data_IF_893692154669
#
_entry.id   IF_893692154669
#
_cell.length_a   1.000
_cell.length_b   1.000
_cell.length_c   1.000
_cell.angle_alpha   90.00
_cell.angle_beta   90.00
_cell.angle_gamma   90.00
#
_symmetry.space_group_name_H-M   'P 1'
#
loop_
_entity.id
_entity.type
_entity.pdbx_description
1 polymer ?
#
# COMPACT_ATOMS: atom_id res chain seq x y z
N UNK A 1 0.82 -14.87 -6.06
CA UNK A 1 1.41 -13.56 -5.64
C UNK A 1 2.59 -12.94 -7.01
N UNK A 2 4.00 -14.40 -7.32
CA UNK A 2 4.77 -13.96 -8.16
C UNK A 2 4.25 -13.41 -9.21
N UNK A 3 3.21 -14.12 -10.27
CA UNK A 3 2.78 -13.04 -11.43
C UNK A 3 2.48 -11.72 -11.40
N UNK A 4 1.73 -11.05 -10.17
CA UNK A 4 1.19 -9.63 -10.15
C UNK A 4 2.40 -9.00 -10.07
N UNK A 5 3.38 -9.73 -9.31
CA UNK A 5 5.18 -9.34 -9.16
C UNK A 5 5.41 -8.61 -9.63
N UNK A 6 5.61 -9.80 -10.79
CA UNK A 6 5.92 -9.86 -11.89
C UNK A 6 5.44 -8.79 -12.77
N UNK A 7 4.46 -8.82 -13.27
CA UNK A 7 3.74 -7.77 -14.00
C UNK A 7 4.16 -6.38 -13.19
N UNK A 8 4.24 -5.97 -12.08
CA UNK A 8 4.00 -4.52 -11.52
C UNK A 8 5.78 -4.31 -11.77
N UNK A 9 6.65 -5.63 -11.75
CA UNK A 9 7.94 -5.18 -11.88
C UNK A 9 7.94 -4.73 -13.58
N UNK A 10 7.46 -5.54 -14.42
CA UNK A 10 7.58 -5.07 -15.83
C UNK A 10 6.74 -3.87 -15.99
N UNK A 11 5.96 -3.17 -15.39
CA UNK A 11 5.37 -2.00 -15.89
C UNK A 11 5.37 -0.96 -14.49
N UNK A 12 6.56 -0.77 -14.40
CA UNK A 12 6.65 0.02 -12.91
C UNK A 12 6.92 1.33 -13.53
N UNK A 13 6.89 1.66 -14.44
CA UNK A 13 6.70 3.31 -14.98
C UNK A 13 5.18 3.15 -15.87
N UNK A 14 4.36 2.22 -15.26
CA UNK A 14 2.59 2.45 -15.90
C UNK A 14 1.92 2.81 -14.62
N UNK A 15 1.45 3.94 -13.79
CA UNK A 15 0.43 4.17 -13.12
C UNK A 15 -0.97 3.80 -12.77
N UNK A 16 -1.35 2.99 -14.42
CA UNK A 16 -2.55 2.43 -14.41
C UNK A 16 -2.25 0.70 -14.59
N UNK A 17 -1.04 0.32 -14.90
CA UNK A 17 -0.65 -1.25 -14.39
C UNK A 17 -0.85 -1.07 -13.29
N UNK A 18 -0.29 -0.20 -12.45
CA UNK A 18 0.61 -0.30 -11.05
C UNK A 18 -0.67 -0.55 -10.20
N UNK A 19 -2.07 0.59 -10.53
CA UNK A 19 -3.06 0.77 -9.91
C UNK A 19 -3.92 -0.70 -10.34
N UNK A 20 -3.82 -1.25 -10.97
CA UNK A 20 -4.50 -2.22 -10.65
C UNK A 20 -3.87 -3.73 -10.62
N UNK A 21 -3.04 -3.76 -10.37
CA UNK A 21 -2.12 -4.46 -9.21
C UNK A 21 -2.45 -4.48 -7.90
N UNK A 22 -2.06 -3.07 -7.53
CA UNK A 22 -2.79 -2.86 -6.19
C UNK A 22 -4.30 -2.92 -5.99
N UNK A 23 -5.10 -2.86 -6.91
CA UNK A 23 -6.36 -3.35 -6.74
C UNK A 23 -6.31 -4.67 -6.34
N UNK A 24 -6.17 -5.64 -7.09
CA UNK A 24 -6.24 -6.82 -7.43
C UNK A 24 -5.49 -7.60 -5.49
N UNK A 25 -4.19 -7.33 -5.44
CA UNK A 25 -3.56 -7.43 -3.91
C UNK A 25 -4.63 -6.82 -2.69
N UNK A 26 -4.78 -5.85 -2.87
CA UNK A 26 -6.35 -5.48 -1.84
C UNK A 26 -7.24 -6.42 -2.04
N UNK A 27 -7.38 -6.81 -2.87
CA UNK A 27 -8.62 -7.69 -2.95
C UNK A 27 -8.69 -9.40 -2.59
N UNK A 28 -7.07 -9.58 -2.88
CA UNK A 28 -6.52 -11.20 -2.36
C UNK A 28 -6.16 -10.82 -0.67
N UNK A 29 -6.22 -9.69 -0.20
CA UNK A 29 -5.72 -9.93 1.02
C UNK A 29 -6.32 -9.83 1.95
N UNK A 30 -7.91 -9.03 1.34
CA UNK A 30 -9.12 -8.69 2.26
C UNK A 30 -9.55 -9.74 3.35
N UNK A 31 -9.10 -9.57 4.58
CA UNK A 31 -9.70 -10.97 5.42
C UNK A 31 -8.98 -11.99 5.50
N UNK A 32 -7.92 -11.84 3.99
CA UNK A 32 -7.29 -13.02 4.10
C UNK A 32 -5.60 -12.82 5.12
N UNK A 33 -5.54 -12.97 6.31
CA UNK A 33 -4.14 -13.00 6.63
C UNK A 33 -2.84 -13.32 6.18
N UNK A 34 -3.12 -14.70 5.76
CA UNK A 34 -2.26 -15.73 5.01
C UNK A 34 -2.10 -15.00 3.55
N UNK A 35 -3.17 -14.29 3.19
CA UNK A 35 -2.71 -14.04 1.35
C UNK A 35 -2.04 -12.87 1.57
N UNK A 36 -1.90 -11.99 2.91
CA UNK A 36 -1.54 -11.00 3.15
C UNK A 36 0.41 -10.63 3.24
N UNK A 37 0.15 -11.90 4.49
CA UNK A 37 1.55 -12.12 4.46
C UNK A 37 2.46 -12.20 2.94
N UNK A 38 1.90 -13.61 2.15
CA UNK A 38 2.76 -13.56 1.25
C UNK A 38 2.41 -12.40 0.19
N UNK A 39 2.10 -12.13 0.32
CA UNK A 39 2.17 -10.57 -0.74
C UNK A 39 3.45 -10.02 -0.12
N UNK A 40 3.63 -9.82 1.02
CA UNK A 40 4.68 -9.19 1.67
C UNK A 40 6.01 -9.86 1.18
N UNK A 41 5.60 -11.05 1.48
CA UNK A 41 7.19 -11.90 1.22
C UNK A 41 7.14 -12.02 -0.46
N UNK A 42 6.07 -11.55 -1.05
CA UNK A 42 6.34 -12.03 -2.73
C UNK A 42 6.98 -10.41 -3.57
N UNK A 43 7.05 -9.03 -2.28
CA UNK A 43 7.39 -8.42 -2.59
C UNK A 43 6.65 -7.08 -2.76
N UNK A 44 5.57 -7.01 -2.53
CA UNK A 44 4.37 -6.39 -2.56
C UNK A 44 4.98 -4.92 -2.11
N UNK A 45 5.69 -4.89 -0.62
CA UNK A 45 5.88 -4.00 0.42
C UNK A 45 6.83 -2.60 -0.39
N UNK A 46 7.92 -3.39 -0.90
CA UNK A 46 8.57 -2.44 -2.28
C UNK A 46 8.06 -2.05 -3.09
N UNK A 47 7.21 -2.74 -3.64
CA UNK A 47 6.78 -1.96 -5.04
C UNK A 47 5.29 -1.09 -4.63
N UNK A 48 4.80 -1.37 -3.79
CA UNK A 48 3.56 -0.07 -3.19
C UNK A 48 4.91 1.33 -2.62
N UNK A 49 5.80 1.33 -2.10
CA UNK A 49 6.73 2.32 -1.66
C UNK A 49 7.09 2.85 -3.17
N UNK A 50 7.88 2.16 -4.16
CA UNK A 50 8.69 2.46 -5.26
C UNK A 50 7.51 2.96 -5.93
N UNK A 51 5.62 2.69 -6.11
CA UNK A 51 4.75 3.38 -6.69
C UNK A 51 4.54 4.89 -5.73
N UNK A 52 4.30 4.99 -4.95
CA UNK A 52 4.04 5.75 -4.46
C UNK A 52 5.23 6.89 -4.27
N UNK A 53 6.20 6.77 -4.68
CA UNK A 53 7.55 7.98 -4.65
C UNK A 53 7.31 8.14 -6.17
N UNK A 54 7.47 7.49 -6.88
CA UNK A 54 7.41 7.57 -8.43
C UNK A 54 6.22 8.10 -9.09
N UNK A 55 4.95 8.25 -8.42
CA UNK A 55 3.96 8.48 -9.07
C UNK A 55 3.41 9.58 -7.73
N UNK A 56 4.13 10.50 -7.01
CA UNK A 56 3.24 11.21 -6.40
C UNK A 56 2.24 11.90 -7.02
N UNK A 57 1.96 12.20 -8.08
CA UNK A 57 0.90 12.49 -8.50
C UNK A 57 -0.32 12.63 -8.98
N UNK A 58 -0.52 10.95 -8.78
CA UNK A 58 -1.49 9.98 -9.50
C UNK A 58 -2.44 9.63 -8.33
N UNK A 59 -3.19 10.90 -7.82
CA UNK A 59 -4.32 9.98 -6.87
C UNK A 59 -4.66 9.21 -6.74
N UNK A 60 -4.83 8.35 -7.89
CA UNK A 60 -5.68 7.07 -8.15
C UNK A 60 -4.74 6.11 -7.43
N UNK A 61 -3.65 6.07 -8.10
CA UNK A 61 -2.57 5.35 -7.33
C UNK A 61 -2.38 5.55 -5.95
N UNK A 62 -2.37 6.63 -5.52
CA UNK A 62 -1.80 6.78 -4.07
C UNK A 62 -3.10 6.25 -3.31
N UNK A 63 -4.50 6.56 -3.60
CA UNK A 63 -5.53 5.75 -2.84
C UNK A 63 -5.69 4.32 -2.47
N UNK A 64 -5.28 3.20 -3.94
CA UNK A 64 -5.10 2.28 -3.88
C UNK A 64 -4.02 1.90 -3.03
N UNK A 65 -2.72 2.56 -3.59
CA UNK A 65 -1.57 2.15 -2.35
C UNK A 65 -2.49 2.37 -0.39
N UNK A 66 -3.17 3.08 -0.23
CA UNK A 66 -3.95 2.94 0.84
C UNK A 66 -4.25 1.94 1.45
N UNK A 67 -5.54 1.63 0.28
CA UNK A 67 -6.30 0.37 0.14
C UNK A 67 -5.79 -0.83 0.63
N UNK A 68 -4.28 -1.05 -0.69
CA UNK A 68 -3.86 -2.32 -0.42
C UNK A 68 -3.05 -2.17 1.29
N UNK A 69 -2.27 -1.19 1.54
CA UNK A 69 -1.99 -1.55 3.02
C UNK A 69 -2.82 -1.71 4.06
N UNK A 70 -3.68 -0.99 3.99
CA UNK A 70 -4.55 -1.64 4.78
C UNK A 70 -4.91 -3.11 5.28
N UNK A 71 -4.90 -3.68 4.01
CA UNK A 71 -5.30 -5.25 4.45
C UNK A 71 -4.33 -5.89 4.23
N UNK A 72 -2.53 -5.18 3.94
CA UNK A 72 -1.76 -5.82 4.26
C UNK A 72 -1.72 -5.92 5.70
N UNK A 73 -1.73 -5.42 7.09
CA UNK A 73 -0.75 -4.72 7.86
C UNK A 73 -2.28 -5.14 9.22
N UNK A 74 -3.55 -4.78 8.74
CA UNK A 74 -4.46 -5.10 9.93
C UNK A 74 -4.58 -6.54 10.54
N UNK A 75 -4.21 -7.24 10.05
CA UNK A 75 -4.36 -8.46 10.76
C UNK A 75 -3.16 -9.25 10.76
N UNK A 76 -2.02 -8.68 10.50
CA UNK A 76 -0.60 -9.40 10.33
C UNK A 76 0.68 -8.06 11.24
N UNK A 77 0.84 -8.24 12.55
CA UNK A 77 1.51 -7.37 12.86
C UNK A 77 3.04 -7.48 12.70
N UNK A 78 3.54 -8.30 11.83
CA UNK A 78 4.80 -8.67 11.14
C UNK A 78 4.93 -7.35 9.71
N UNK A 79 3.75 -7.39 9.49
CA UNK A 79 3.82 -6.64 8.01
C UNK A 79 4.08 -5.47 8.60
N UNK A 80 3.10 -4.67 9.94
CA UNK A 80 3.70 -3.77 10.33
C UNK A 80 4.86 -3.20 10.39
N UNK A 81 5.70 -3.63 10.63
CA UNK A 81 7.05 -4.17 11.47
C UNK A 81 7.52 -3.75 10.10
N UNK A 82 8.07 -4.36 8.79
CA UNK A 82 8.48 -4.24 7.68
C UNK A 82 7.70 -3.01 6.81
N UNK A 83 6.85 -2.91 6.75
CA UNK A 83 6.53 -1.58 6.26
C UNK A 83 6.74 0.14 6.96
N UNK A 84 6.89 -0.42 8.02
CA UNK A 84 6.97 0.77 8.85
C UNK A 84 8.54 1.41 8.93
N UNK A 85 9.37 -0.01 9.17
CA UNK A 85 10.96 0.08 8.82
C UNK A 85 11.38 0.60 7.26
N UNK A 86 10.32 0.52 6.33
CA UNK A 86 10.89 0.71 4.96
C UNK A 86 10.12 2.19 4.39
N UNK A 87 10.00 2.95 5.78
CA UNK A 87 9.32 4.16 5.75
C UNK A 87 8.16 4.89 4.88
N UNK A 88 6.89 3.87 5.14
CA UNK A 88 5.66 3.62 4.12
C UNK A 88 5.01 5.10 4.67
N UNK A 89 5.35 5.51 6.34
CA UNK A 89 4.50 6.73 7.22
C UNK A 89 4.70 7.39 6.16
N UNK A 90 5.42 8.15 6.00
CA UNK A 90 5.98 9.28 5.42
C UNK A 90 5.17 9.30 3.93
N UNK A 91 5.10 8.35 3.14
CA UNK A 91 4.58 8.34 2.25
C UNK A 91 2.78 8.36 2.02
N UNK A 92 2.35 7.91 3.05
CA UNK A 92 0.83 7.62 3.43
C UNK A 92 0.63 9.13 3.94
N UNK A 93 1.14 9.90 4.63
CA UNK A 93 0.76 11.27 5.49
C UNK A 93 1.12 12.40 3.87
N UNK A 94 1.69 11.79 3.07
CA UNK A 94 2.05 12.85 1.78
C UNK A 94 0.75 12.48 0.98
N UNK A 95 0.09 11.49 1.00
CA UNK A 95 -0.73 11.29 0.11
C UNK A 95 -2.40 11.53 0.85
N UNK A 96 -2.22 11.83 1.99
CA UNK A 96 -3.72 12.29 3.13
C UNK A 96 -3.05 13.68 2.65
N UNK A 97 -2.11 14.38 3.15
CA UNK A 97 -2.18 16.13 2.89
C UNK A 97 -2.23 16.22 1.40
N UNK A 98 -2.10 15.54 0.52
CA UNK A 98 -2.10 16.48 -1.03
C UNK A 98 -3.39 15.73 -1.74
N UNK A 99 -4.58 15.16 -1.33
CA UNK A 99 -5.40 14.23 -2.15
C UNK A 99 -6.71 14.24 -0.96
N UNK A 100 -7.72 14.77 -1.29
CA UNK A 100 -8.69 14.58 -0.01
C UNK A 100 -9.43 13.80 -0.32
N UNK A 101 -9.11 12.76 -1.79
CA UNK A 101 -10.08 11.64 -1.58
C UNK A 101 -9.21 10.07 -1.14
N UNK A 102 -7.96 10.98 -0.81
CA UNK A 102 -6.98 9.63 0.21
C UNK A 102 -7.15 10.11 1.49
N UNK A 103 -8.36 10.86 2.17
CA UNK A 103 -7.87 11.02 3.63
C UNK A 103 -8.52 9.81 4.34
N UNK A 104 -9.71 9.49 4.10
CA UNK A 104 -10.19 8.37 4.72
C UNK A 104 -9.06 6.80 4.36
N UNK A 105 -8.80 6.29 3.06
CA UNK A 105 -8.09 5.69 2.82
C UNK A 105 -6.64 5.66 4.05
N UNK A 106 -6.11 6.69 3.69
CA UNK A 106 -4.63 7.19 4.55
C UNK A 106 -4.61 7.02 5.71
N UNK A 107 -5.82 7.76 6.74
CA UNK A 107 -5.71 7.59 7.78
C UNK A 107 -6.14 6.09 8.58
N UNK A 108 -7.16 5.30 7.94
CA UNK A 108 -7.51 4.11 8.13
C UNK A 108 -5.85 3.20 8.05
N UNK A 109 -5.11 3.66 7.12
CA UNK A 109 -3.79 2.65 6.74
C UNK A 109 -3.05 3.23 8.01
N UNK A 110 -2.63 4.59 8.32
CA UNK A 110 -2.19 5.17 9.46
C UNK A 110 -2.19 4.20 11.04
N UNK A 111 -3.66 4.08 11.22
CA UNK A 111 -4.58 3.55 12.28
C UNK A 111 -4.26 1.78 12.41
N UNK A 112 -4.53 1.25 10.97
CA UNK A 112 -3.93 0.02 10.96
C UNK A 112 -2.86 -0.58 11.00
N UNK A 113 -1.67 0.60 10.56
CA UNK A 113 -0.18 0.67 11.06
C UNK A 113 0.59 0.29 13.00
N UNK A 114 -0.52 1.40 13.08
CA UNK A 114 -0.69 1.32 14.94
C UNK A 114 -0.07 2.53 15.22
N UNK A 115 -0.08 3.81 14.19
CA UNK A 115 0.16 4.59 14.47
C UNK A 115 -0.43 5.80 15.54
N UNK A 116 -0.41 5.91 16.86
CA UNK A 116 -0.89 6.82 17.80
C UNK A 116 -1.63 8.36 16.76
N UNK A 117 -1.20 8.57 15.93
CA UNK A 117 -0.87 10.06 15.62
C UNK A 117 -1.49 9.90 14.47
N UNK A 118 -2.40 9.13 13.79
CA UNK A 118 -3.25 8.82 12.62
C UNK A 118 -3.95 10.01 12.17
N UNK A 119 -3.64 10.58 13.11
CA UNK A 119 -5.23 11.66 12.57
C UNK A 119 -4.69 12.94 11.96
N UNK A 120 -3.39 13.19 11.92
CA UNK A 120 -2.53 14.37 12.38
C UNK A 120 -2.31 14.59 10.61
#
# INVERSE_FOLDING_TARGET
MDKLMKLAMRFSDDPAVLHEVMSMITVLSLRSPHNAACAIEAGAGDIVIQAMQRFPESELLQRSSCFMIRNLVVRNPENRTILLGNGIEKLIRKAKMNYKSCKNAATDALRDLGLDNYNL
#
